data_IF_843942151406
#
_entry.id   IF_843942151406
#
_cell.length_a   1.000
_cell.length_b   1.000
_cell.length_c   1.000
_cell.angle_alpha   90.00
_cell.angle_beta   90.00
_cell.angle_gamma   90.00
#
_symmetry.space_group_name_H-M   'P 1'
#
loop_
_entity.id
_entity.type
_entity.pdbx_description
1 polymer ?
#
# COMPACT_ATOMS: atom_id res chain seq x y z
N UNK A 1 -7.38 1.83 17.69
CA UNK A 1 -7.35 0.97 17.01
C UNK A 1 -6.54 1.38 15.66
N UNK A 2 -5.52 0.01 15.20
CA UNK A 2 -4.73 0.30 13.67
C UNK A 2 -5.24 -0.06 12.73
N UNK A 3 -6.17 0.72 12.36
CA UNK A 3 -7.35 0.30 10.86
C UNK A 3 -6.76 0.50 9.69
N UNK A 4 -5.44 1.39 9.56
CA UNK A 4 -4.84 1.95 9.01
C UNK A 4 -3.42 1.25 8.16
N UNK A 5 -3.57 -0.34 8.92
CA UNK A 5 -2.93 -1.33 8.77
C UNK A 5 -3.64 -2.73 7.64
N UNK A 6 -4.73 -2.41 7.65
CA UNK A 6 -6.07 -3.21 7.35
C UNK A 6 -6.15 -2.62 6.53
N UNK A 7 -5.36 -2.60 5.07
CA UNK A 7 -5.75 -2.12 3.51
C UNK A 7 -6.87 -2.17 3.11
N UNK A 8 -7.47 -3.52 3.02
CA UNK A 8 -8.63 -4.32 1.98
C UNK A 8 -9.75 -3.82 3.20
N UNK A 9 -9.60 -3.59 4.25
CA UNK A 9 -11.17 -3.45 5.66
C UNK A 9 -12.63 -3.43 4.58
N UNK A 10 -12.45 -2.28 3.59
CA UNK A 10 -13.59 -2.22 3.29
C UNK A 10 -13.95 -2.95 2.27
N UNK A 11 -13.27 -3.60 1.67
CA UNK A 11 -13.84 -4.96 0.63
C UNK A 11 -14.27 -6.09 1.90
N UNK A 12 -13.86 -5.84 3.31
CA UNK A 12 -14.54 -7.07 4.08
C UNK A 12 -15.45 -6.51 5.17
N UNK A 13 -16.86 -5.49 4.77
CA UNK A 13 -17.55 -4.89 5.62
C UNK A 13 -18.25 -6.11 6.82
N UNK A 14 -18.22 -6.91 6.86
CA UNK A 14 -18.69 -8.16 7.23
C UNK A 14 -17.84 -8.62 8.25
N UNK A 15 -16.52 -8.53 7.95
CA UNK A 15 -15.49 -8.84 9.31
C UNK A 15 -14.89 -8.06 10.02
N UNK A 16 -14.89 -6.57 9.45
CA UNK A 16 -15.18 -5.42 9.71
C UNK A 16 -16.06 -5.14 10.96
N UNK A 17 -17.02 -5.50 11.12
CA UNK A 17 -18.40 -5.25 11.41
C UNK A 17 -18.25 -6.19 12.67
N UNK A 18 -17.56 -7.49 12.13
CA UNK A 18 -17.70 -8.21 13.83
C UNK A 18 -16.28 -8.16 14.43
N UNK A 19 -15.11 -7.34 13.85
CA UNK A 19 -14.04 -6.81 14.63
C UNK A 19 -14.99 -5.88 15.82
N UNK A 20 -15.29 -4.49 15.27
CA UNK A 20 -15.68 -3.45 15.70
C UNK A 20 -17.03 -4.17 16.86
N UNK A 21 -17.51 -5.12 16.61
CA UNK A 21 -18.21 -5.77 18.01
C UNK A 21 -17.40 -6.28 18.92
N UNK A 22 -16.60 -7.28 18.46
CA UNK A 22 -15.66 -7.94 19.58
C UNK A 22 -15.04 -6.67 20.56
N UNK A 23 -14.47 -5.69 19.58
CA UNK A 23 -14.02 -4.67 20.05
C UNK A 23 -14.89 -3.88 21.57
N UNK A 24 -16.01 -3.65 21.84
CA UNK A 24 -16.69 -3.71 22.53
C UNK A 24 -16.90 -4.18 23.57
N UNK A 25 -16.72 -5.80 23.11
CA UNK A 25 -16.87 -6.69 24.30
C UNK A 25 -15.83 -7.29 24.97
N UNK A 26 -14.50 -7.20 24.01
CA UNK A 26 -13.47 -7.58 24.83
C UNK A 26 -12.42 -6.53 24.51
N UNK A 27 -11.33 -6.46 25.53
CA UNK A 27 -9.81 -5.92 25.07
C UNK A 27 -8.95 -6.08 23.87
N UNK A 28 -8.00 -5.63 23.06
CA UNK A 28 -7.13 -6.20 22.79
C UNK A 28 -6.36 -7.42 23.16
N UNK A 29 -5.96 -7.04 24.28
CA UNK A 29 -5.07 -7.30 25.32
C UNK A 29 -5.62 -8.80 25.63
N UNK A 30 -6.73 -8.71 25.77
CA UNK A 30 -8.11 -10.06 26.45
C UNK A 30 -8.28 -10.74 25.01
N UNK A 31 -8.60 -10.31 24.24
CA UNK A 31 -8.55 -11.05 22.73
C UNK A 31 -7.03 -11.94 22.70
N UNK A 32 -6.00 -11.55 22.54
CA UNK A 32 -4.89 -12.33 22.23
C UNK A 32 -4.50 -13.04 23.41
N UNK A 33 -4.85 -12.85 24.95
CA UNK A 33 -4.75 -13.82 25.58
C UNK A 33 -5.76 -14.76 25.49
N UNK A 34 -7.08 -14.73 25.08
CA UNK A 34 -8.03 -15.80 24.86
C UNK A 34 -7.36 -16.76 23.85
N UNK A 35 -7.05 -15.80 22.19
CA UNK A 35 -6.27 -16.61 21.24
C UNK A 35 -5.28 -17.49 21.62
N UNK A 36 -4.16 -17.13 22.68
CA UNK A 36 -2.77 -17.71 22.64
C UNK A 36 -3.41 -19.33 23.95
N UNK A 37 -4.44 -18.72 24.70
CA UNK A 37 -5.34 -19.94 25.73
C UNK A 37 -6.22 -20.88 24.75
N UNK A 38 -6.49 -20.74 24.03
CA UNK A 38 -7.47 -21.90 23.28
C UNK A 38 -7.14 -21.97 21.59
N UNK A 39 -6.60 -21.59 21.15
CA UNK A 39 -5.36 -21.90 19.96
C UNK A 39 -5.47 -23.39 19.98
N UNK A 40 -6.30 -24.28 18.37
CA UNK A 40 -5.38 -25.26 18.70
C UNK A 40 -3.75 -25.35 18.84
N UNK A 41 -2.89 -26.55 19.35
CA UNK A 41 -1.43 -26.72 19.25
C UNK A 41 -1.41 -28.32 18.94
N UNK A 42 -0.96 -28.16 17.25
CA UNK A 42 -0.15 -29.47 16.50
C UNK A 42 -1.34 -29.68 15.56
N UNK A 43 -0.73 -30.71 14.56
CA UNK A 43 -1.68 -31.20 13.19
C UNK A 43 -2.43 -32.16 13.62
N UNK A 44 -2.26 -32.84 14.16
CA UNK A 44 -3.09 -34.00 14.94
C UNK A 44 -4.73 -33.72 14.46
N UNK A 45 -4.77 -32.67 14.26
CA UNK A 45 -6.70 -32.13 13.98
C UNK A 45 -7.09 -30.93 13.18
N UNK A 46 -6.42 -31.26 11.91
CA UNK A 46 -6.34 -30.02 11.07
C UNK A 46 -7.93 -29.17 11.39
N UNK A 47 -8.92 -29.68 10.98
CA UNK A 47 -10.50 -29.72 10.82
C UNK A 47 -10.50 -28.93 11.90
N UNK A 48 -10.06 -28.95 13.18
CA UNK A 48 -10.81 -28.22 14.30
C UNK A 48 -9.76 -27.03 14.61
N UNK A 49 -8.74 -27.01 13.97
CA UNK A 49 -7.69 -25.62 13.57
C UNK A 49 -8.82 -25.15 12.85
N UNK A 50 -8.92 -25.38 11.52
CA UNK A 50 -9.58 -24.43 10.70
C UNK A 50 -10.98 -23.78 11.21
N UNK A 51 -11.95 -24.63 12.02
CA UNK A 51 -13.24 -24.28 12.23
C UNK A 51 -12.77 -23.10 13.59
N UNK A 52 -12.02 -23.35 14.18
CA UNK A 52 -11.42 -22.43 15.53
C UNK A 52 -11.39 -21.28 14.53
N UNK A 53 -10.32 -21.23 13.22
CA UNK A 53 -9.65 -20.15 12.77
C UNK A 53 -10.66 -19.07 12.34
N UNK A 54 -11.95 -19.90 12.00
CA UNK A 54 -12.91 -19.51 11.30
C UNK A 54 -13.70 -18.90 12.29
N UNK A 55 -14.24 -19.37 13.66
CA UNK A 55 -14.93 -18.40 14.19
C UNK A 55 -14.25 -17.42 14.99
N UNK A 56 -12.98 -17.45 15.24
CA UNK A 56 -12.52 -16.18 15.87
C UNK A 56 -11.39 -15.41 14.81
N UNK A 57 -11.76 -15.27 13.63
CA UNK A 57 -11.24 -14.44 13.12
C UNK A 57 -11.00 -13.03 13.91
N UNK A 58 -12.43 -12.31 14.16
CA UNK A 58 -12.36 -11.03 14.73
C UNK A 58 -11.53 -10.95 15.76
N UNK A 59 -11.57 -12.22 16.59
CA UNK A 59 -10.43 -11.66 17.84
C UNK A 59 -8.80 -11.73 17.54
N UNK A 60 -8.82 -12.37 16.64
CA UNK A 60 -7.14 -12.34 16.06
C UNK A 60 -7.27 -10.86 15.23
N UNK A 61 -8.20 -10.09 14.20
CA UNK A 61 -7.57 -8.74 13.72
C UNK A 61 -7.77 -7.98 14.71
N UNK A 62 -8.41 -8.28 15.93
CA UNK A 62 -8.42 -7.40 17.37
C UNK A 62 -7.31 -7.16 17.69
N UNK A 63 -7.01 -8.43 18.43
CA UNK A 63 -5.47 -8.34 18.94
C UNK A 63 -3.88 -7.80 17.74
N UNK A 64 -4.45 -7.81 16.68
CA UNK A 64 -3.37 -7.30 15.49
C UNK A 64 -3.49 -5.52 15.91
N UNK A 65 -4.74 -4.90 15.36
CA UNK A 65 -5.02 -4.16 15.43
C UNK A 65 -5.32 -3.10 16.26
N UNK A 66 -5.07 -3.72 17.82
CA UNK A 66 -5.53 -2.84 18.88
C UNK A 66 -3.65 -2.74 19.83
N UNK A 67 -2.57 -3.77 19.03
CA UNK A 67 -1.88 -3.76 19.49
C UNK A 67 -1.39 -2.23 19.94
N UNK A 68 0.01 -2.40 20.85
CA UNK A 68 0.25 -1.25 21.53
C UNK A 68 2.01 -1.08 21.03
N UNK A 69 2.75 -2.62 20.67
CA UNK A 69 3.96 -2.37 20.04
C UNK A 69 4.05 -3.10 18.56
N UNK A 70 5.37 -3.17 18.38
CA UNK A 70 5.62 -4.27 17.06
C UNK A 70 5.17 -5.50 16.74
N UNK A 71 4.82 -5.85 15.38
CA UNK A 71 3.74 -7.25 15.36
C UNK A 71 4.58 -8.22 16.23
N UNK A 72 5.94 -8.54 15.84
CA UNK A 72 6.85 -9.45 17.17
C UNK A 72 6.29 -9.25 18.52
N UNK A 73 5.83 -8.29 18.93
CA UNK A 73 5.63 -8.23 20.30
C UNK A 73 3.96 -9.05 20.31
N UNK A 74 3.54 -8.98 19.33
CA UNK A 74 1.86 -9.32 19.36
C UNK A 74 2.34 -10.84 18.64
N UNK A 75 3.09 -11.14 17.99
CA UNK A 75 3.25 -13.04 17.65
C UNK A 75 3.93 -13.54 18.73
N UNK A 76 4.32 -13.23 19.83
CA UNK A 76 4.72 -13.61 21.10
C UNK A 76 3.60 -13.64 21.91
N UNK A 77 2.48 -12.69 22.16
CA UNK A 77 1.48 -12.62 23.25
C UNK A 77 0.39 -13.29 22.77
N UNK A 78 0.19 -13.48 21.25
CA UNK A 78 -0.45 -14.89 20.63
C UNK A 78 -0.25 -16.10 20.89
N UNK A 79 1.45 -16.32 20.95
CA UNK A 79 2.51 -17.17 20.42
C UNK A 79 2.29 -17.94 19.00
N UNK A 80 2.18 -17.06 17.98
CA UNK A 80 1.43 -17.25 16.65
C UNK A 80 2.87 -17.03 15.93
N UNK A 81 3.42 -18.49 15.27
CA UNK A 81 4.43 -17.49 14.55
C UNK A 81 4.37 -16.69 13.23
N UNK A 82 5.25 -15.58 12.80
CA UNK A 82 5.06 -14.84 11.83
C UNK A 82 4.30 -15.70 10.42
N UNK A 83 4.93 -16.59 9.83
CA UNK A 83 4.54 -17.64 8.78
C UNK A 83 3.32 -17.96 8.92
N UNK A 84 2.51 -18.66 10.38
CA UNK A 84 1.10 -19.17 10.47
C UNK A 84 -0.22 -17.76 10.59
N UNK A 85 0.59 -16.68 10.80
CA UNK A 85 -0.11 -14.92 10.80
C UNK A 85 -0.10 -14.87 9.42
N UNK A 86 0.75 -14.93 8.93
CA UNK A 86 0.69 -14.69 6.92
C UNK A 86 -0.47 -15.68 6.02
N UNK A 87 -0.35 -16.69 6.57
CA UNK A 87 -1.14 -17.83 6.19
C UNK A 87 -2.34 -17.72 6.37
N UNK A 88 -2.92 -17.05 7.51
CA UNK A 88 -4.62 -17.00 8.34
C UNK A 88 -4.62 -15.56 7.56
N UNK A 89 -4.06 -14.80 7.33
CA UNK A 89 -4.12 -13.64 7.05
C UNK A 89 -4.31 -13.30 5.46
N UNK A 90 -3.65 -14.12 4.74
CA UNK A 90 -3.63 -14.50 3.02
C UNK A 90 -4.94 -15.72 3.16
N UNK A 91 -5.26 -16.46 3.74
CA UNK A 91 -6.11 -17.41 3.42
C UNK A 91 -7.71 -16.60 3.38
N UNK A 92 -7.93 -15.77 4.54
CA UNK A 92 -8.91 -14.81 4.70
C UNK A 92 -8.81 -13.66 3.80
N UNK A 93 -7.77 -13.54 2.75
CA UNK A 93 -7.94 -12.64 1.84
C UNK A 93 -7.67 -11.10 2.31
N UNK A 94 -7.42 -11.31 3.97
CA UNK A 94 -7.17 -9.71 4.10
C UNK A 94 -5.51 -9.11 3.99
N UNK A 95 -5.44 -8.29 3.49
CA UNK A 95 -4.19 -7.49 3.13
C UNK A 95 -4.07 -6.56 4.36
N UNK A 96 -2.81 -7.44 4.63
CA UNK A 96 -2.14 -6.26 6.07
C UNK A 96 -1.15 -5.90 6.10
N UNK A 97 -0.29 -4.72 6.36
CA UNK A 97 0.28 -4.18 6.47
C UNK A 97 1.00 -3.57 7.73
N UNK A 98 2.17 -3.78 8.25
CA UNK A 98 2.81 -3.54 10.03
C UNK A 98 3.70 -2.51 9.45
N UNK A 99 3.34 -1.21 10.18
CA UNK A 99 3.66 0.10 9.86
C UNK A 99 4.46 0.41 11.09
N UNK A 100 6.02 0.83 10.96
CA UNK A 100 6.60 1.58 9.67
C UNK A 100 7.45 0.33 9.06
N UNK A 101 6.82 0.11 7.77
CA UNK A 101 7.41 -1.18 6.63
C UNK A 101 8.44 -0.33 6.08
N UNK A 102 9.24 -1.52 5.56
CA UNK A 102 10.29 -1.44 4.43
C UNK A 102 9.45 -1.95 3.26
N UNK A 103 9.43 -1.42 2.33
CA UNK A 103 8.95 -1.70 0.75
C UNK A 103 9.82 -1.13 -0.09
N UNK A 104 9.44 -1.58 -1.08
CA UNK A 104 9.36 -1.58 -2.44
C UNK A 104 8.43 -0.70 -3.36
N UNK A 105 8.78 0.10 -3.69
CA UNK A 105 7.32 1.57 -4.16
C UNK A 105 7.69 1.21 -5.31
N UNK A 106 6.44 1.29 -6.44
CA UNK A 106 6.32 1.33 -7.93
C UNK A 106 6.20 2.65 -8.02
N UNK A 107 6.54 3.55 -8.86
CA UNK A 107 6.19 4.31 -9.41
C UNK A 107 5.67 4.41 -10.74
N UNK A 108 4.65 5.32 -11.21
CA UNK A 108 3.97 5.09 -12.03
C UNK A 108 4.18 4.49 -13.28
N UNK A 109 5.53 4.45 -13.48
CA UNK A 109 6.04 3.83 -15.04
C UNK A 109 6.34 2.54 -15.09
N UNK A 110 6.03 1.30 -13.49
CA UNK A 110 6.51 0.45 -13.04
C UNK A 110 8.02 0.53 -12.48
N UNK A 111 8.98 1.51 -12.34
CA UNK A 111 9.97 1.55 -11.78
C UNK A 111 9.49 1.02 -10.14
N UNK A 112 10.68 0.60 -9.53
CA UNK A 112 10.85 -0.29 -8.18
C UNK A 112 12.20 0.95 -7.91
N UNK A 113 11.71 1.46 -6.40
CA UNK A 113 12.05 1.93 -5.72
C UNK A 113 12.34 1.48 -3.81
N UNK A 114 13.16 1.85 -3.30
CA UNK A 114 13.40 1.21 -1.99
C UNK A 114 12.48 1.82 -1.02
N UNK A 115 11.86 2.04 0.02
CA UNK A 115 11.67 3.13 1.11
C UNK A 115 10.97 2.33 2.18
N UNK A 116 10.75 3.70 2.89
CA UNK A 116 9.96 3.27 4.28
C UNK A 116 8.38 3.93 4.46
N UNK A 117 7.36 3.06 4.39
CA UNK A 117 6.22 3.56 4.27
C UNK A 117 5.87 3.97 5.74
N UNK A 118 4.85 4.91 5.98
CA UNK A 118 4.72 4.99 7.58
C UNK A 118 2.89 5.83 7.26
N UNK A 119 2.39 6.08 7.90
CA UNK A 119 1.15 6.47 7.74
C UNK A 119 1.04 7.79 8.98
N UNK A 120 0.90 8.43 8.40
CA UNK A 120 0.42 10.38 9.26
C UNK A 120 -0.17 10.90 9.77
N UNK A 121 -1.31 9.96 10.46
CA UNK A 121 -2.59 10.16 10.50
C UNK A 121 -3.72 10.31 9.77
N UNK A 122 -3.40 10.93 7.95
CA UNK A 122 -4.18 10.63 7.16
C UNK A 122 -4.10 10.43 5.67
N UNK A 123 -2.77 9.87 5.80
CA UNK A 123 -2.54 9.12 4.39
C UNK A 123 -1.33 8.51 4.37
N UNK A 124 -0.39 7.76 3.43
CA UNK A 124 0.49 6.56 3.90
C UNK A 124 1.35 7.72 3.26
N UNK A 125 2.54 7.70 3.61
CA UNK A 125 3.53 8.80 2.62
C UNK A 125 4.87 7.43 3.30
N UNK A 126 5.90 7.73 2.13
CA UNK A 126 6.97 6.95 1.83
C UNK A 126 8.09 7.85 1.68
N UNK A 127 8.88 7.26 2.84
CA UNK A 127 10.53 8.34 2.89
C UNK A 127 11.30 7.21 1.91
N UNK A 128 11.41 7.61 0.54
CA UNK A 128 12.37 7.22 -0.38
C UNK A 128 13.62 8.41 -0.69
N UNK A 129 15.06 7.67 -0.24
CA UNK A 129 16.27 8.82 -0.36
C UNK A 129 16.35 10.01 0.35
N UNK A 130 15.44 10.43 1.51
CA UNK A 130 15.24 11.75 2.26
C UNK A 130 14.23 12.42 1.90
N UNK A 131 13.54 11.90 0.92
CA UNK A 131 12.37 12.73 0.79
C UNK A 131 10.72 12.15 0.62
N UNK A 132 9.82 12.86 1.39
CA UNK A 132 8.55 12.51 1.74
C UNK A 132 7.94 12.38 0.56
N UNK A 133 6.90 11.32 0.10
CA UNK A 133 6.06 11.40 -0.93
C UNK A 133 4.91 10.63 -1.26
N UNK A 134 4.13 10.54 -1.19
CA UNK A 134 2.84 9.92 -0.99
C UNK A 134 2.59 8.18 -1.38
N UNK A 135 2.76 7.39 -0.64
CA UNK A 135 2.45 6.29 -0.61
C UNK A 135 1.60 4.84 -1.77
N UNK A 136 1.63 5.43 -2.67
CA UNK A 136 0.22 4.79 -3.79
C UNK A 136 0.84 3.42 -3.93
N UNK A 137 2.18 2.95 -4.06
CA UNK A 137 2.44 2.16 -4.42
C UNK A 137 3.44 1.16 -3.74
N UNK A 138 3.03 0.20 -3.31
CA UNK A 138 4.12 -0.54 -2.21
C UNK A 138 4.14 -1.82 -2.44
N UNK A 139 4.78 -2.35 -2.91
CA UNK A 139 5.34 -3.70 -3.36
C UNK A 139 4.73 -3.81 -4.88
N UNK A 140 4.08 -4.82 -5.19
CA UNK A 140 3.10 -4.88 -6.26
C UNK A 140 1.80 -4.55 -5.36
N UNK A 141 1.40 -4.22 -4.82
CA UNK A 141 0.51 -3.88 -4.20
C UNK A 141 0.16 -2.21 -4.30
N UNK A 142 -1.30 -1.84 -4.65
CA UNK A 142 -1.72 -0.91 -4.24
C UNK A 142 -2.05 -0.46 -2.51
N UNK A 143 -1.89 0.98 -2.05
CA UNK A 143 -2.20 1.04 -0.99
C UNK A 143 -4.17 1.45 -1.14
N UNK A 144 -5.15 1.06 -0.33
CA UNK A 144 -6.18 0.50 -1.26
C UNK A 144 -6.94 1.71 -0.71
N UNK A 145 -6.55 2.75 0.67
CA UNK A 145 -6.91 3.56 1.11
C UNK A 145 -6.72 5.06 0.47
N UNK A 146 -5.54 4.92 -0.40
CA UNK A 146 -4.91 5.62 -0.95
C UNK A 146 -5.85 6.00 -2.54
N UNK A 147 -6.41 7.45 -3.00
CA UNK A 147 -7.35 7.17 -3.75
C UNK A 147 -6.40 7.30 -5.30
N UNK A 148 -6.78 6.10 -5.87
CA UNK A 148 -5.89 6.86 -7.43
C UNK A 148 -6.23 8.07 -8.45
N UNK A 149 -6.30 9.25 -7.87
CA UNK A 149 -6.94 9.87 -8.61
C UNK A 149 -5.83 10.68 -9.49
N UNK A 150 -6.20 10.23 -10.72
CA UNK A 150 -4.77 11.01 -11.59
C UNK A 150 -5.99 12.24 -11.98
N UNK A 151 -5.01 13.57 -12.28
CA UNK A 151 -5.47 14.75 -13.01
C UNK A 151 -5.91 14.52 -14.23
N UNK A 152 -6.78 15.92 -14.66
CA UNK A 152 -7.92 15.60 -16.19
C UNK A 152 -6.61 15.64 -16.84
N UNK A 153 -5.40 16.19 -17.18
CA UNK A 153 -4.08 15.91 -18.00
C UNK A 153 -3.46 14.37 -18.51
N UNK A 154 -3.94 13.32 -17.56
CA UNK A 154 -3.85 12.14 -17.72
C UNK A 154 -5.13 11.51 -18.46
N UNK A 155 -6.33 11.86 -18.05
CA UNK A 155 -7.45 11.55 -18.69
C UNK A 155 -7.42 11.84 -20.35
N UNK A 156 -7.02 13.52 -20.66
CA UNK A 156 -6.82 13.92 -21.53
C UNK A 156 -5.65 13.29 -22.76
N UNK A 157 -4.96 12.70 -22.45
CA UNK A 157 -3.39 12.15 -22.66
C UNK A 157 -3.94 10.74 -23.25
N UNK A 158 -4.41 9.93 -22.55
CA UNK A 158 -5.13 8.60 -22.70
C UNK A 158 -6.20 8.67 -23.69
N UNK A 159 -7.08 9.63 -23.30
CA UNK A 159 -8.32 10.20 -24.85
C UNK A 159 -7.66 10.30 -25.96
N UNK A 160 -6.57 11.24 -26.37
CA UNK A 160 -5.69 11.36 -27.45
C UNK A 160 -5.03 10.10 -27.54
N UNK A 161 -4.87 8.77 -27.39
CA UNK A 161 -3.83 7.73 -27.77
C UNK A 161 -5.13 6.74 -27.73
N UNK A 162 -5.80 6.78 -26.87
CA UNK A 162 -7.26 5.63 -27.52
C UNK A 162 -8.04 5.93 -28.13
N UNK A 163 -7.83 7.42 -28.97
CA UNK A 163 -9.36 8.17 -30.36
C UNK A 163 -8.61 9.21 -30.64
N UNK A 164 -7.37 8.88 -31.46
CA UNK A 164 -6.63 9.89 -31.63
C UNK A 164 -7.00 11.04 -32.93
N UNK A 165 -8.26 10.74 -33.41
CA UNK A 165 -9.10 11.33 -34.09
C UNK A 165 -10.25 12.12 -34.04
N UNK A 166 -10.16 11.74 -32.69
CA UNK A 166 -11.42 12.81 -31.70
C UNK A 166 -10.46 14.02 -31.12
N UNK A 167 -11.52 15.12 -31.03
CA UNK A 167 -10.45 16.41 -30.19
C UNK A 167 -11.66 16.26 -28.83
N UNK A 168 -10.79 16.18 -27.93
CA UNK A 168 -11.15 16.21 -26.64
C UNK A 168 -10.51 17.32 -25.73
N UNK A 169 -11.79 17.89 -25.23
CA UNK A 169 -11.89 19.21 -24.16
C UNK A 169 -11.61 18.23 -23.19
N UNK A 170 -11.30 19.18 -22.22
CA UNK A 170 -11.52 18.96 -20.69
C UNK A 170 -12.28 18.80 -19.81
N UNK A 171 -13.08 19.93 -20.23
CA UNK A 171 -14.18 19.68 -19.39
C UNK A 171 -15.45 18.59 -19.47
N UNK A 172 -15.98 18.42 -20.65
CA UNK A 172 -16.74 17.51 -21.19
C UNK A 172 -16.12 15.94 -20.72
N UNK A 173 -15.02 15.78 -21.01
CA UNK A 173 -14.40 14.80 -20.96
C UNK A 173 -14.35 14.58 -19.60
N UNK A 174 -14.09 15.52 -18.76
CA UNK A 174 -13.90 14.96 -17.05
C UNK A 174 -15.74 14.64 -16.35
N UNK A 175 -16.46 15.17 -17.01
CA UNK A 175 -17.84 15.24 -16.46
C UNK A 175 -18.47 13.66 -16.82
N UNK A 176 -17.99 13.02 -18.07
CA UNK A 176 -18.36 11.75 -18.61
C UNK A 176 -17.50 10.56 -17.80
N UNK A 177 -15.94 11.47 -17.59
CA UNK A 177 -15.70 10.53 -16.48
C UNK A 177 -16.09 10.23 -15.00
N UNK A 178 -16.56 11.89 -14.50
CA UNK A 178 -17.12 11.37 -12.89
C UNK A 178 -18.53 11.28 -12.59
N UNK A 179 -19.18 10.73 -13.88
CA UNK A 179 -20.57 10.19 -13.86
C UNK A 179 -20.20 8.76 -13.52
N UNK A 180 -19.31 8.42 -14.57
CA UNK A 180 -19.37 6.86 -14.63
C UNK A 180 -18.50 6.56 -13.80
N UNK A 181 -16.93 7.06 -12.78
CA UNK A 181 -16.94 6.99 -11.45
C UNK A 181 -17.94 6.74 -10.45
N UNK A 182 -18.80 7.61 -10.59
CA UNK A 182 -20.07 7.45 -9.35
C UNK A 182 -20.84 6.25 -9.73
N UNK A 183 -21.22 5.91 -10.96
CA UNK A 183 -21.52 4.84 -11.50
C UNK A 183 -21.40 3.52 -11.22
N UNK A 184 -19.71 3.28 -11.13
CA UNK A 184 -18.83 2.59 -10.25
C UNK A 184 -18.45 2.43 -9.26
N UNK A 185 -18.46 3.10 -8.12
CA UNK A 185 -18.37 3.47 -6.74
C UNK A 185 -16.80 3.68 -6.28
N UNK A 186 -16.55 4.82 -7.24
CA UNK A 186 -14.90 4.61 -7.65
C UNK A 186 -15.26 6.42 -6.84
N UNK A 187 -14.21 6.82 -6.61
CA UNK A 187 -13.49 7.89 -6.12
C UNK A 187 -13.49 9.04 -7.15
N UNK A 188 -13.97 9.92 -7.14
CA UNK A 188 -13.70 11.23 -7.93
C UNK A 188 -13.72 12.50 -7.57
N UNK A 189 -12.56 13.42 -8.23
CA UNK A 189 -13.17 15.04 -7.70
C UNK A 189 -12.98 16.31 -9.09
N UNK A 190 -13.76 17.07 -8.94
CA UNK A 190 -13.46 18.13 -9.86
C UNK A 190 -12.51 18.22 -10.84
N UNK A 191 -11.28 18.00 -10.81
CA UNK A 191 -9.91 17.89 -11.29
C UNK A 191 -9.52 16.53 -11.64
N UNK A 192 -9.69 15.59 -11.13
CA UNK A 192 -9.19 14.16 -11.03
C UNK A 192 -10.18 13.12 -10.98
N UNK A 193 -9.73 12.21 -11.41
CA UNK A 193 -10.49 10.33 -11.56
C UNK A 193 -9.87 10.00 -11.62
N UNK A 194 -10.27 8.45 -10.72
CA UNK A 194 -9.68 7.27 -10.81
C UNK A 194 -8.65 6.59 -11.90
N UNK A 195 -7.48 6.27 -11.55
CA UNK A 195 -6.81 5.69 -12.52
C UNK A 195 -7.77 4.00 -13.58
N UNK A 196 -8.62 3.42 -12.42
CA UNK A 196 -9.25 1.93 -12.74
C UNK A 196 -10.52 2.88 -13.93
N UNK A 197 -11.13 3.96 -13.61
CA UNK A 197 -12.26 4.73 -14.55
C UNK A 197 -11.00 4.78 -15.97
N UNK A 198 -10.13 5.50 -15.92
CA UNK A 198 -9.41 5.55 -17.10
C UNK A 198 -9.26 4.27 -18.21
N UNK A 199 -8.93 3.25 -16.71
CA UNK A 199 -8.74 2.33 -17.83
C UNK A 199 -9.93 1.11 -18.58
N UNK A 200 -10.94 1.14 -17.73
CA UNK A 200 -12.23 0.93 -18.43
C UNK A 200 -12.67 1.75 -19.41
N UNK A 201 -12.33 2.92 -19.52
CA UNK A 201 -13.07 3.56 -20.46
C UNK A 201 -11.81 3.66 -22.23
N UNK A 202 -10.51 3.86 -21.71
CA UNK A 202 -9.67 4.21 -22.70
C UNK A 202 -8.76 2.59 -22.69
N UNK A 203 -8.87 1.29 -22.16
CA UNK A 203 -7.85 0.37 -21.93
C UNK A 203 -6.50 0.45 -21.55
N UNK A 204 -6.11 -0.37 -20.52
CA UNK A 204 -5.00 -0.55 -20.26
C UNK A 204 -3.51 -0.20 -21.01
N UNK A 205 -3.23 -0.21 -22.18
CA UNK A 205 -2.29 0.42 -23.13
C UNK A 205 -2.65 1.97 -23.37
N UNK A 206 -3.58 2.54 -23.56
CA UNK A 206 -3.37 3.73 -23.62
C UNK A 206 -3.22 4.73 -21.98
N UNK A 207 -3.57 4.01 -21.42
CA UNK A 207 -3.49 5.08 -20.17
C UNK A 207 -1.86 4.47 -19.57
N UNK A 208 -1.11 2.96 -19.55
CA UNK A 208 0.03 2.96 -19.49
C UNK A 208 0.96 4.27 -20.28
N UNK A 209 0.62 4.04 -21.44
CA UNK A 209 1.05 5.24 -22.85
C UNK A 209 1.49 6.85 -22.02
N UNK A 210 0.15 7.15 -21.53
CA UNK A 210 -0.60 8.36 -20.79
C UNK A 210 0.53 8.56 -19.58
N UNK A 211 0.64 7.75 -19.11
CA UNK A 211 1.66 7.61 -17.66
C UNK A 211 2.86 8.04 -17.57
N UNK A 212 3.11 7.47 -18.66
CA UNK A 212 4.68 7.33 -19.28
C UNK A 212 5.33 8.49 -20.17
N UNK A 213 4.41 9.00 -20.64
CA UNK A 213 4.39 10.64 -21.45
C UNK A 213 4.47 11.51 -20.27
N UNK A 214 3.77 11.24 -19.22
CA UNK A 214 3.70 12.61 -18.49
C UNK A 214 4.20 12.43 -17.40
N UNK A 215 5.05 11.37 -17.28
CA UNK A 215 5.91 10.88 -16.33
C UNK A 215 7.23 10.47 -16.73
N UNK A 216 7.84 11.14 -17.57
CA UNK A 216 9.34 10.89 -18.44
C UNK A 216 9.92 9.72 -17.66
N UNK A 217 10.61 10.52 -16.48
CA UNK A 217 11.29 9.25 -15.44
C UNK A 217 11.09 8.31 -15.28
N UNK A 218 9.74 8.28 -14.74
CA UNK A 218 8.96 7.05 -13.85
C UNK A 218 9.10 6.93 -12.92
N UNK A 219 9.98 8.01 -12.13
CA UNK A 219 9.94 7.84 -10.94
C UNK A 219 9.05 7.93 -9.84
N UNK A 220 9.36 6.89 -8.82
CA UNK A 220 8.16 7.32 -7.65
C UNK A 220 8.22 8.88 -6.67
N UNK A 221 9.14 9.58 -7.29
CA UNK A 221 9.42 10.99 -6.61
C UNK A 221 8.39 12.13 -7.24
N UNK A 222 7.81 11.16 -8.38
CA UNK A 222 6.75 12.19 -9.52
C UNK A 222 5.39 12.18 -9.09
N UNK A 223 4.78 12.99 -8.54
CA UNK A 223 3.43 12.64 -8.11
C UNK A 223 2.23 12.90 -9.13
N UNK A 224 1.23 12.11 -9.16
CA UNK A 224 0.26 12.81 -10.53
C UNK A 224 -0.22 13.74 -10.68
N UNK A 225 -0.46 14.24 -9.26
CA UNK A 225 -1.01 15.77 -9.11
C UNK A 225 -0.11 16.68 -8.58
N UNK A 226 1.45 16.68 -7.53
CA UNK A 226 2.13 17.78 -7.72
C UNK A 226 3.46 17.92 -8.79
N UNK A 227 3.30 16.84 -9.63
CA UNK A 227 4.16 16.58 -10.40
C UNK A 227 6.04 16.07 -9.88
N UNK A 228 6.95 16.54 -10.50
CA UNK A 228 8.24 16.51 -10.24
C UNK A 228 8.54 16.90 -8.60
N UNK A 229 8.59 16.16 -7.74
CA UNK A 229 8.64 16.80 -6.07
C UNK A 229 9.98 16.80 -6.19
N UNK A 230 11.16 16.47 -6.52
CA UNK A 230 12.56 16.90 -7.21
C UNK A 230 13.12 17.96 -7.58
N UNK A 231 11.83 18.85 -8.75
CA UNK A 231 12.51 19.69 -9.05
C UNK A 231 11.27 20.47 -9.31
N UNK A 232 10.25 20.65 -8.49
CA UNK A 232 9.16 21.78 -8.61
C UNK A 232 9.23 23.44 -8.76
N UNK A 233 8.79 23.14 -10.23
CA UNK A 233 8.44 23.75 -11.13
C UNK A 233 9.74 23.76 -12.31
N UNK A 234 10.27 22.88 -12.42
CA UNK A 234 11.04 22.97 -13.56
C UNK A 234 10.97 21.78 -14.39
N UNK A 235 9.74 20.87 -15.00
CA UNK A 235 8.98 20.19 -15.61
C UNK A 235 9.47 19.75 -16.72
N UNK A 236 10.95 20.50 -17.35
CA UNK A 236 11.08 20.67 -18.69
C UNK A 236 12.40 19.76 -19.13
N UNK A 237 13.03 18.96 -17.79
CA UNK A 237 14.50 18.13 -18.31
C UNK A 237 14.57 17.29 -17.77
N UNK A 238 14.35 16.19 -18.54
CA UNK A 238 14.59 14.89 -18.85
C UNK A 238 13.99 13.62 -17.48
N UNK A 239 14.98 12.78 -17.41
CA UNK A 239 14.98 11.82 -16.18
C UNK A 239 15.89 12.73 -14.81
N UNK A 240 15.34 12.65 -14.00
CA UNK A 240 16.02 13.56 -12.48
C UNK A 240 16.81 12.40 -12.19
N UNK A 241 16.96 11.18 -12.55
CA UNK A 241 17.91 10.13 -11.94
C UNK A 241 19.42 10.65 -12.21
N UNK A 242 19.88 11.29 -13.15
CA UNK A 242 21.25 11.68 -13.26
C UNK A 242 21.18 12.68 -12.09
N UNK A 243 20.82 13.39 -11.59
CA UNK A 243 21.01 15.16 -11.20
C UNK A 243 21.11 14.96 -9.25
N UNK A 244 21.07 13.46 -8.80
CA UNK A 244 21.01 12.92 -7.78
C UNK A 244 22.15 12.04 -7.54
N UNK A 245 23.24 13.27 -6.99
CA UNK A 245 24.52 12.89 -6.77
C UNK A 245 24.39 12.70 -5.32
N UNK A 246 25.17 11.62 -4.83
CA UNK A 246 25.35 11.09 -3.84
C UNK A 246 25.41 12.13 -2.26
N UNK A 247 24.40 12.50 -2.03
CA UNK A 247 24.00 13.09 -0.43
C UNK A 247 22.93 12.37 0.66
N UNK A 248 23.51 11.15 0.13
CA UNK A 248 23.17 10.47 1.74
C UNK A 248 24.25 8.82 1.84
N UNK A 249 25.00 9.25 2.30
CA UNK A 249 26.04 8.06 2.69
C UNK A 249 25.09 7.87 4.23
N UNK A 250 24.10 6.61 3.73
CA UNK A 250 23.72 6.11 4.87
C UNK A 250 25.02 5.64 5.82
N UNK A 251 25.13 6.01 7.22
CA UNK A 251 25.93 5.09 8.13
C UNK A 251 25.73 3.66 7.58
N UNK A 252 26.80 3.27 6.77
CA UNK A 252 26.84 1.47 7.20
C UNK A 252 27.47 1.25 8.54
N UNK A 253 26.46 0.30 9.55
CA UNK A 253 26.37 -0.19 10.41
C UNK A 253 28.14 -0.81 10.31
N UNK A 254 28.93 -1.10 11.59
CA UNK A 254 30.01 -1.27 10.71
C UNK A 254 30.01 -2.98 10.86
N UNK A 255 30.60 -3.42 10.00
CA UNK A 255 30.57 -4.68 9.37
C UNK A 255 31.06 -5.54 10.66
N UNK A 256 29.81 -6.46 11.32
CA UNK A 256 30.46 -7.41 12.27
C UNK A 256 31.68 -8.42 11.99
N UNK A 257 32.88 -7.50 12.22
CA UNK A 257 34.30 -8.54 11.60
C UNK A 257 34.05 -10.02 11.43
N UNK A 258 34.36 -10.86 11.14
CA UNK A 258 33.91 -11.97 11.23
C UNK A 258 35.61 -12.76 12.05
N UNK A 259 34.39 -12.91 12.89
CA UNK A 259 35.54 -14.18 13.55
C UNK A 259 36.44 -15.01 13.43
N UNK A 260 37.64 -15.09 13.91
CA UNK A 260 38.62 -16.25 13.12
C UNK A 260 39.24 -16.42 12.05
N UNK A 261 40.23 -15.66 12.16
CA UNK A 261 41.84 -16.08 11.55
C UNK A 261 42.46 -16.59 13.41
N UNK A 262 42.57 -17.34 13.16
CA UNK A 262 43.77 -17.88 14.27
C UNK A 262 45.16 -17.63 13.89
N UNK A 263 45.84 -16.71 14.16
CA UNK A 263 47.19 -16.52 13.88
C UNK A 263 47.73 -17.72 14.67
N UNK A 264 48.36 -18.95 14.90
CA UNK A 264 48.96 -20.21 15.24
C UNK A 264 50.28 -19.34 15.16
N UNK A 265 51.27 -19.52 16.35
CA UNK A 265 52.66 -19.49 16.49
C UNK A 265 53.74 -19.62 15.55
#
# INVERSE_FOLDING_TARGET
>A
MRYYEWLNRHEQPELLRAVERAAEDMSPAEAAAFIRAHRPRGEEESWQAALFWEEHRPLLLLALLGRSGPVVQVERELGLGAGMLYHLLKDWGVVFMVLPARATLEGPSGRFYEGVVEWDGSTYRARVRGQVVPARWVGRFRLLDEPDLLPARYALEAARLAYPWRAWTRTPLMLELRLLARELGLPARDEAVSERVLRHVFGDHAVELALARLNPCGCALYDPLEGCLLERGREAEGPCEDRIALETSWPVPPSRKPHGQEERP
#
